data_IF_365194259737
#
_entry.id   IF_365194259737
#
_cell.length_a   1.000
_cell.length_b   1.000
_cell.length_c   1.000
_cell.angle_alpha   90.00
_cell.angle_beta   90.00
_cell.angle_gamma   90.00
#
_symmetry.space_group_name_H-M   'P 1'
#
loop_
_entity.id
_entity.type
_entity.pdbx_description
1 polymer ?
#
# COMPACT_ATOMS: atom_id res chain seq x y z
N UNK A 1 29.09 -14.55 2.76
CA UNK A 1 27.73 -13.78 3.72
C UNK A 1 26.52 -13.54 2.27
N UNK A 2 26.81 -13.30 0.83
CA UNK A 2 25.94 -13.18 -0.17
C UNK A 2 24.70 -14.10 -0.15
N UNK A 3 24.73 -15.35 0.97
CA UNK A 3 23.28 -16.04 0.48
C UNK A 3 22.00 -15.70 1.45
N UNK A 4 23.05 -14.76 2.67
CA UNK A 4 21.61 -14.10 3.43
C UNK A 4 21.45 -12.96 3.06
N UNK A 5 21.84 -12.29 1.68
CA UNK A 5 21.32 -11.16 1.16
C UNK A 5 20.02 -11.19 0.11
N UNK A 6 20.86 -12.26 -0.51
CA UNK A 6 19.76 -12.72 -1.20
C UNK A 6 18.35 -13.82 -1.12
N UNK A 7 18.60 -14.47 -0.03
CA UNK A 7 17.25 -14.87 0.73
C UNK A 7 16.62 -13.24 1.68
N UNK A 8 17.33 -11.88 2.01
CA UNK A 8 16.57 -11.15 2.45
C UNK A 8 15.46 -10.82 1.44
N UNK A 9 16.76 -10.81 -0.18
CA UNK A 9 15.56 -10.00 -0.85
C UNK A 9 14.78 -10.53 -2.03
N UNK A 10 14.61 -11.72 -1.69
CA UNK A 10 13.89 -12.67 -1.85
C UNK A 10 12.55 -12.92 -1.10
N UNK A 11 12.50 -12.90 0.57
CA UNK A 11 11.42 -12.57 0.99
C UNK A 11 10.95 -11.04 1.49
N UNK A 12 11.83 -10.31 1.11
CA UNK A 12 11.52 -8.44 0.70
C UNK A 12 10.40 -8.52 -0.10
N UNK A 13 10.72 -9.56 -1.30
CA UNK A 13 9.98 -9.83 -2.93
C UNK A 13 8.40 -10.14 -2.95
N UNK A 14 8.46 -11.52 -2.10
CA UNK A 14 7.80 -12.28 -1.72
C UNK A 14 6.62 -11.43 -0.79
N UNK A 15 6.72 -10.95 0.05
CA UNK A 15 5.81 -9.82 1.51
C UNK A 15 5.10 -8.97 0.63
N UNK A 16 6.43 -7.99 -0.44
CA UNK A 16 5.98 -6.76 -1.41
C UNK A 16 4.33 -7.84 -1.51
N UNK A 17 4.87 -8.48 -2.52
CA UNK A 17 3.76 -9.31 -3.55
C UNK A 17 2.64 -9.51 -2.90
N UNK A 18 2.61 -10.04 -1.22
CA UNK A 18 1.76 -10.08 -0.66
C UNK A 18 0.86 -8.68 -0.58
N UNK A 19 1.45 -7.99 0.25
CA UNK A 19 1.02 -6.79 0.49
C UNK A 19 0.32 -5.81 -0.71
N UNK A 20 0.46 -5.85 -1.99
CA UNK A 20 0.29 -5.12 -3.23
C UNK A 20 -0.97 -6.12 -3.26
N UNK A 21 -1.76 -7.56 -3.08
CA UNK A 21 -2.48 -8.25 -3.41
C UNK A 21 -3.39 -7.63 -2.67
N UNK A 22 -3.42 -7.40 -1.25
CA UNK A 22 -4.20 -7.03 -0.08
C UNK A 22 -4.94 -5.87 -0.53
N UNK A 23 -3.87 -5.09 -1.01
CA UNK A 23 -3.80 -3.34 -0.84
C UNK A 23 -4.97 -3.38 -2.46
N UNK A 24 -4.59 -3.96 -3.51
CA UNK A 24 -5.89 -4.02 -4.50
C UNK A 24 -7.00 -4.73 -3.97
N UNK A 25 -7.12 -5.78 -3.18
CA UNK A 25 -8.09 -6.39 -3.23
C UNK A 25 -8.87 -5.21 -1.58
N UNK A 26 -8.77 -4.86 -1.22
CA UNK A 26 -9.10 -3.59 -0.33
C UNK A 26 -9.59 -2.46 -0.91
N UNK A 27 -8.85 -1.79 -1.81
CA UNK A 27 -9.11 -1.18 -2.78
C UNK A 27 -10.60 -1.36 -3.80
N UNK A 28 -10.41 -2.65 -3.90
CA UNK A 28 -11.54 -3.34 -4.95
C UNK A 28 -12.87 -3.35 -4.16
N UNK A 29 -12.87 -3.81 -3.02
CA UNK A 29 -13.72 -4.19 -1.74
C UNK A 29 -14.36 -2.68 -1.27
N UNK A 30 -13.60 -1.84 -1.16
CA UNK A 30 -13.52 -0.45 -0.74
C UNK A 30 -14.74 0.15 -2.08
N UNK A 31 -14.46 0.22 -3.46
CA UNK A 31 -15.22 0.68 -4.69
C UNK A 31 -16.58 0.09 -4.51
N UNK A 32 -16.52 -1.41 -4.23
CA UNK A 32 -17.85 -2.42 -3.94
C UNK A 32 -18.84 -1.95 -2.75
N UNK A 33 -18.22 -1.42 -1.45
CA UNK A 33 -19.04 -1.70 -0.60
C UNK A 33 -19.35 -0.37 0.09
N UNK A 34 -17.90 0.20 0.24
CA UNK A 34 -17.78 1.71 0.92
C UNK A 34 -17.94 1.45 2.46
N UNK A 35 -17.43 1.00 2.80
CA UNK A 35 -17.35 0.78 4.33
C UNK A 35 -15.84 1.74 5.18
N UNK A 36 -16.36 2.26 6.20
CA UNK A 36 -14.99 3.11 6.55
C UNK A 36 -13.88 1.85 7.60
N UNK A 37 -14.32 0.14 7.71
CA UNK A 37 -13.85 -0.41 8.29
C UNK A 37 -12.23 -1.02 7.07
N UNK A 38 -12.54 -0.79 5.93
CA UNK A 38 -12.36 -1.20 4.71
C UNK A 38 -11.31 0.34 4.80
N UNK A 39 -11.27 1.58 5.02
CA UNK A 39 -10.61 2.52 5.02
C UNK A 39 -9.14 2.33 5.69
N UNK A 40 -9.33 2.37 7.02
CA UNK A 40 -8.32 2.16 7.89
C UNK A 40 -7.57 0.47 7.90
N UNK A 41 -7.86 -0.37 6.73
CA UNK A 41 -7.59 -1.70 6.82
C UNK A 41 -6.60 -0.98 5.20
N UNK A 42 -7.53 -0.89 4.27
CA UNK A 42 -6.65 0.11 3.39
C UNK A 42 -5.19 0.52 3.50
N UNK A 43 -5.08 1.43 4.57
CA UNK A 43 -3.82 2.39 5.20
C UNK A 43 -2.86 1.44 5.55
N UNK A 44 -3.61 0.68 6.66
CA UNK A 44 -2.21 -0.10 7.37
C UNK A 44 -1.76 -0.87 6.43
N UNK A 45 -2.37 -1.72 5.37
CA UNK A 45 -2.00 -2.70 3.96
C UNK A 45 -1.11 -2.27 3.35
N UNK A 46 -1.03 -0.48 3.14
CA UNK A 46 -0.41 0.59 2.36
C UNK A 46 0.92 0.62 2.98
N UNK A 47 0.73 1.22 3.96
CA UNK A 47 1.88 1.19 4.82
C UNK A 47 3.02 0.44 5.19
N UNK A 48 2.32 -1.21 5.28
CA UNK A 48 2.68 -2.39 5.49
C UNK A 48 3.52 -2.88 4.16
N UNK A 49 3.09 -2.77 2.60
CA UNK A 49 3.82 -2.48 1.48
C UNK A 49 4.72 -1.28 1.21
N UNK A 50 4.92 -0.47 1.71
CA UNK A 50 5.71 0.47 1.59
C UNK A 50 6.84 0.24 3.04
N UNK A 51 6.85 -0.38 3.83
CA UNK A 51 7.78 -0.65 5.01
C UNK A 51 8.21 -1.89 4.12
N UNK A 52 8.03 -2.92 3.36
CA UNK A 52 8.51 -4.26 2.65
C UNK A 52 9.76 -3.50 1.69
N UNK A 53 9.02 -2.85 0.64
CA UNK A 53 9.77 -2.25 -0.12
C UNK A 53 11.34 -1.45 -0.06
N UNK A 54 10.79 -0.48 1.41
CA UNK A 54 12.20 -0.14 2.15
C UNK A 54 13.27 -1.25 2.72
N UNK A 55 12.52 -2.14 3.05
CA UNK A 55 13.71 -3.29 4.26
C UNK A 55 14.30 -3.93 2.92
N UNK A 56 14.25 -3.66 1.42
CA UNK A 56 15.13 -4.07 0.08
C UNK A 56 16.04 -3.84 0.55
N UNK A 57 16.18 -2.37 1.12
CA UNK A 57 18.01 -1.53 0.76
C UNK A 57 18.79 -2.02 1.34
N UNK A 58 18.58 -2.09 2.70
CA UNK A 58 20.34 -3.10 3.14
C UNK A 58 20.55 -4.41 2.87
N UNK A 59 19.29 -5.65 2.46
CA UNK A 59 20.38 -6.74 2.01
C UNK A 59 20.99 -6.15 0.54
N UNK A 60 20.18 -5.73 -0.38
CA UNK A 60 20.98 -5.03 -1.76
C UNK A 60 22.29 -4.43 -1.90
N UNK A 61 22.36 -3.32 -0.70
CA UNK A 61 23.97 -3.02 -0.58
C UNK A 61 24.48 -4.11 0.12
N UNK A 62 24.25 -5.38 0.37
CA UNK A 62 25.48 -6.28 1.12
C UNK A 62 25.96 -7.02 -0.27
N UNK A 63 25.08 -6.97 -1.57
CA UNK A 63 25.72 -7.51 -2.64
C UNK A 63 27.00 -7.06 -3.26
N UNK A 64 27.38 -8.09 -3.76
CA UNK A 64 28.41 -7.67 -4.84
C UNK A 64 28.09 -6.75 -5.92
N UNK A 65 29.04 -6.07 -6.18
CA UNK A 65 28.64 -4.59 -7.52
C UNK A 65 27.85 -4.95 -8.67
N UNK A 66 28.34 -5.92 -9.31
CA UNK A 66 27.83 -6.39 -10.24
C UNK A 66 26.36 -6.75 -9.96
N UNK A 67 26.27 -7.66 -9.20
CA UNK A 67 24.67 -8.10 -8.61
C UNK A 67 23.78 -6.92 -8.14
N UNK A 68 24.38 -6.07 -7.54
CA UNK A 68 23.89 -5.20 -6.65
C UNK A 68 23.10 -4.30 -7.57
N UNK A 69 23.81 -4.07 -8.70
CA UNK A 69 23.09 -2.75 -10.22
C UNK A 69 22.16 -3.35 -10.88
N UNK A 70 21.69 -4.76 -11.17
CA UNK A 70 20.58 -5.22 -11.57
C UNK A 70 19.83 -5.61 -10.21
N UNK A 71 19.52 -6.13 -9.20
CA UNK A 71 18.58 -5.93 -8.30
C UNK A 71 17.99 -4.72 -7.72
N UNK A 72 19.10 -3.89 -7.61
CA UNK A 72 18.63 -2.26 -6.98
C UNK A 72 17.66 -1.67 -8.48
N UNK A 73 17.96 -2.19 -9.75
CA UNK A 73 17.14 -1.64 -10.58
C UNK A 73 15.58 -2.26 -10.41
N UNK A 74 15.52 -3.47 -9.42
CA UNK A 74 14.33 -4.07 -9.44
C UNK A 74 13.64 -3.47 -8.38
N UNK A 75 14.11 -3.21 -7.20
CA UNK A 75 13.91 -2.64 -5.49
C UNK A 75 13.71 -1.63 -5.67
N UNK A 76 14.30 -0.60 -6.85
CA UNK A 76 13.59 0.66 -6.50
C UNK A 76 12.44 0.88 -7.65
N UNK A 77 12.63 -0.20 -9.05
CA UNK A 77 10.88 -0.69 -9.50
C UNK A 77 9.72 -0.86 -8.51
N UNK A 78 10.20 -1.77 -7.14
CA UNK A 78 8.91 -2.09 -6.11
C UNK A 78 8.95 -0.69 -5.12
N UNK A 79 9.93 -0.04 -5.13
CA UNK A 79 9.58 1.26 -4.12
C UNK A 79 9.04 2.16 -4.63
N UNK A 80 9.00 2.65 -5.85
CA UNK A 80 8.04 3.20 -6.94
C UNK A 80 6.65 2.54 -6.61
N UNK A 81 6.42 1.41 -7.42
CA UNK A 81 5.28 1.13 -7.31
C UNK A 81 4.51 1.25 -5.25
N UNK A 82 5.10 1.00 -4.62
CA UNK A 82 4.97 1.37 -2.98
C UNK A 82 4.19 2.59 -3.11
N UNK A 83 4.95 3.56 -3.76
CA UNK A 83 5.00 4.82 -3.54
C UNK A 83 3.52 5.07 -4.42
N UNK A 84 3.26 5.19 -5.31
CA UNK A 84 2.72 4.99 -6.46
C UNK A 84 0.82 5.03 -5.89
N UNK A 85 1.17 3.54 -5.60
CA UNK A 85 -0.08 2.57 -4.89
C UNK A 85 -0.47 3.19 -3.78
N UNK A 86 0.54 3.75 -2.82
CA UNK A 86 0.32 4.34 -1.53
C UNK A 86 -0.89 5.89 -1.75
N UNK A 87 -0.10 6.59 -3.38
CA UNK A 87 -0.71 7.77 -3.12
C UNK A 87 -2.20 8.05 -3.73
N UNK A 88 -2.45 6.44 -4.72
CA UNK A 88 -3.51 6.26 -5.09
C UNK A 88 -4.41 5.58 -4.11
N UNK A 89 -4.35 5.00 -3.46
CA UNK A 89 -4.63 4.71 -1.80
C UNK A 89 -5.15 6.10 -1.26
N UNK A 90 -4.28 6.92 -0.71
CA UNK A 90 -4.67 8.16 0.38
C UNK A 90 -5.64 9.04 -0.62
N UNK A 91 -5.40 8.83 -2.28
CA UNK A 91 -6.90 10.16 -2.92
C UNK A 91 -7.60 9.10 -2.86
N UNK A 92 -8.13 7.49 -3.00
CA UNK A 92 -9.18 7.14 -2.53
C UNK A 92 -10.17 7.62 -1.71
N UNK A 93 -9.17 7.26 -0.85
CA UNK A 93 -9.60 7.31 0.97
C UNK A 93 -10.02 9.19 0.97
N UNK A 94 -9.25 10.23 0.45
CA UNK A 94 -9.72 11.48 0.62
C UNK A 94 -10.81 11.63 -0.34
N UNK A 95 -11.63 11.17 -1.57
CA UNK A 95 -12.43 11.30 -2.54
C UNK A 95 -13.78 10.66 -1.57
N UNK A 96 -13.68 9.26 -1.15
CA UNK A 96 -14.76 8.32 -0.19
C UNK A 96 -15.12 9.09 0.84
N UNK A 97 -13.98 9.68 1.40
CA UNK A 97 -14.08 11.01 3.11
C UNK A 97 -15.27 11.76 2.75
N UNK A 98 -15.04 12.62 1.45
CA UNK A 98 -15.35 13.98 1.05
C UNK A 98 -16.87 13.34 0.24
N UNK A 99 -17.01 12.40 -0.30
CA UNK A 99 -18.15 11.52 -0.59
C UNK A 99 -19.32 11.10 0.59
N UNK A 100 -18.71 10.73 1.99
CA UNK A 100 -19.05 10.44 3.35
C UNK A 100 -19.80 11.64 3.67
N UNK A 101 -18.71 12.83 3.89
CA UNK A 101 -18.77 14.05 4.18
C UNK A 101 -20.08 14.87 3.51
N UNK A 102 -20.59 14.55 2.21
CA UNK A 102 -21.48 14.65 1.69
C UNK A 102 -22.76 13.88 1.60
N UNK A 103 -23.04 13.14 2.06
CA UNK A 103 -24.15 11.67 3.10
C UNK A 103 -24.71 12.43 4.06
N UNK A 104 -24.32 13.07 4.76
CA UNK A 104 -24.43 14.06 6.22
C UNK A 104 -26.21 14.14 5.76
N UNK A 105 -27.27 13.86 6.73
CA UNK A 105 -28.08 13.67 6.26
C UNK A 105 -29.17 14.85 6.53
N UNK A 106 -30.11 14.88 5.35
CA UNK A 106 -31.55 15.68 5.47
C UNK A 106 -32.07 15.95 6.73
N UNK A 107 -31.66 16.37 7.69
CA UNK A 107 -32.24 16.72 9.19
C UNK A 107 -32.53 18.23 9.13
N UNK A 108 -33.60 18.19 8.09
CA UNK A 108 -34.31 19.57 8.31
C UNK A 108 -35.63 19.40 9.07
N UNK A 109 -35.84 18.87 10.47
CA UNK A 109 -37.01 18.83 11.15
C UNK A 109 -38.23 18.33 11.21
N UNK A 110 -38.45 17.57 12.07
CA UNK A 110 -40.06 17.26 12.26
C UNK A 110 -40.84 18.33 12.73
N UNK A 111 -41.45 19.64 11.94
CA UNK A 111 -42.02 20.45 12.29
C UNK A 111 -43.56 19.59 12.75
N UNK A 112 -44.02 19.75 14.36
CA UNK A 112 -45.06 19.52 14.91
C UNK A 112 -46.46 19.65 13.91
N UNK A 113 -46.95 18.99 14.38
CA UNK A 113 -48.67 18.91 14.37
C UNK A 113 -49.15 19.09 13.16
#
# INVERSE_FOLDING_TARGET
>A
MEWAAAIGVASGILSFSTFAHEVLKATRDLRRKGSIADHQQLARQTQAMKSAAESLKEPVEDMTSEKRSSVSIHVKALQNIATDSAAYCDRLLEILHDLDLMAVPSELAPSER
#
